data_IF_887624378250
#
_entry.id   IF_887624378250
#
_cell.length_a   1.000
_cell.length_b   1.000
_cell.length_c   1.000
_cell.angle_alpha   90.00
_cell.angle_beta   90.00
_cell.angle_gamma   90.00
#
_symmetry.space_group_name_H-M   'P 1'
#
loop_
_entity.id
_entity.type
_entity.pdbx_description
1 polymer ?
#
# COMPACT_ATOMS: atom_id res chain seq x y z
N UNK A 1 3.25 -25.90 13.28
CA UNK A 1 4.18 -24.50 12.87
C UNK A 1 3.00 -23.67 12.98
N UNK A 2 3.80 -22.74 14.30
CA UNK A 2 2.75 -21.36 14.09
C UNK A 2 3.63 -20.79 12.81
N UNK A 3 3.09 -20.21 12.28
CA UNK A 3 3.11 -19.15 11.05
C UNK A 3 3.99 -18.00 11.77
N UNK A 4 5.11 -17.87 11.70
CA UNK A 4 5.80 -16.76 12.03
C UNK A 4 4.86 -15.49 11.61
N UNK A 5 4.59 -14.08 12.49
CA UNK A 5 3.87 -13.61 12.45
C UNK A 5 4.62 -12.62 11.76
N UNK A 6 4.33 -11.87 10.96
CA UNK A 6 5.17 -10.75 9.44
C UNK A 6 4.88 -9.24 10.42
N UNK A 7 6.36 -8.74 10.40
CA UNK A 7 6.60 -7.29 10.83
C UNK A 7 6.70 -6.72 9.74
N UNK A 8 6.08 -5.93 9.42
CA UNK A 8 6.05 -4.70 8.33
C UNK A 8 7.03 -3.22 9.56
N UNK A 9 7.82 -2.99 8.82
CA UNK A 9 8.95 -2.14 9.23
C UNK A 9 8.69 -0.79 8.47
N UNK A 10 8.57 0.45 8.87
CA UNK A 10 8.84 1.63 7.78
C UNK A 10 9.32 3.08 8.02
N UNK A 11 10.18 2.84 9.73
CA UNK A 11 10.66 3.90 10.35
C UNK A 11 12.27 3.42 11.03
N UNK A 12 12.62 3.75 12.10
CA UNK A 12 13.61 3.17 12.57
C UNK A 12 15.00 2.11 12.62
N UNK A 13 13.50 1.23 12.78
CA UNK A 13 13.85 -0.26 12.91
C UNK A 13 14.48 -1.00 11.65
N UNK A 14 14.06 0.00 10.25
CA UNK A 14 14.91 -0.40 9.45
C UNK A 14 16.32 -0.06 9.39
N UNK A 15 16.91 0.76 10.00
CA UNK A 15 18.16 0.89 10.43
C UNK A 15 18.61 -0.15 11.25
N UNK A 16 19.37 -1.62 10.58
CA UNK A 16 20.09 -1.91 11.43
C UNK A 16 21.33 -1.64 12.63
N UNK A 17 21.88 -0.80 12.11
CA UNK A 17 23.53 -0.30 12.95
C UNK A 17 22.50 0.78 13.83
N UNK A 18 21.25 0.95 14.20
CA UNK A 18 20.93 1.72 15.44
C UNK A 18 19.93 0.65 15.98
N UNK A 19 19.39 -0.20 15.72
CA UNK A 19 18.89 -1.30 15.88
C UNK A 19 19.76 -2.53 17.18
N UNK A 20 20.75 -2.81 16.30
CA UNK A 20 21.70 -3.10 16.87
C UNK A 20 21.96 -2.63 17.99
N UNK A 21 22.50 -1.45 18.08
CA UNK A 21 23.29 -0.54 18.95
C UNK A 21 21.82 -0.72 20.46
N UNK A 22 21.09 -0.53 20.17
CA UNK A 22 19.86 -0.39 20.77
C UNK A 22 19.87 -1.88 21.93
N UNK A 23 19.83 -3.12 20.97
CA UNK A 23 19.95 -4.22 21.30
C UNK A 23 20.86 -4.59 22.36
N UNK A 24 22.15 -4.28 21.91
CA UNK A 24 23.31 -3.85 22.95
C UNK A 24 23.51 -3.31 24.41
N UNK A 25 22.93 -2.31 23.86
CA UNK A 25 22.59 -1.12 25.59
C UNK A 25 21.29 -2.12 26.29
N UNK A 26 20.30 -2.56 25.98
CA UNK A 26 19.85 -3.32 26.66
C UNK A 26 19.97 -4.78 26.61
N UNK A 27 20.68 -5.36 26.63
CA UNK A 27 20.94 -6.76 26.58
C UNK A 27 20.41 -7.51 25.86
N UNK A 28 19.62 -7.45 24.45
CA UNK A 28 18.62 -8.07 23.74
C UNK A 28 19.62 -8.60 22.56
N UNK A 29 19.06 -9.38 22.09
CA UNK A 29 18.82 -10.15 20.69
C UNK A 29 18.60 -9.18 19.74
N UNK A 30 19.13 -9.41 18.80
CA UNK A 30 18.41 -8.45 17.47
C UNK A 30 16.94 -9.09 16.73
N UNK A 31 15.99 -8.52 16.81
CA UNK A 31 14.65 -9.18 16.85
C UNK A 31 14.44 -9.74 15.31
N UNK A 32 14.73 -8.64 14.14
CA UNK A 32 14.34 -9.31 12.79
C UNK A 32 15.14 -10.57 12.15
N UNK A 33 14.50 -11.39 11.76
CA UNK A 33 14.52 -12.22 10.83
C UNK A 33 14.47 -12.04 9.87
N UNK A 34 14.85 -13.02 8.92
CA UNK A 34 14.87 -12.95 7.34
C UNK A 34 14.17 -11.77 6.85
N UNK A 35 14.44 -10.85 5.92
CA UNK A 35 13.76 -10.17 5.29
C UNK A 35 13.13 -10.73 3.92
N UNK A 36 12.04 -10.22 3.43
CA UNK A 36 10.95 -11.00 3.06
C UNK A 36 10.35 -9.99 1.55
N UNK A 37 11.29 -9.16 1.35
CA UNK A 37 11.15 -8.04 0.75
C UNK A 37 10.05 -6.33 0.77
N UNK A 38 10.36 -5.89 -0.06
CA UNK A 38 9.54 -4.12 0.05
C UNK A 38 7.85 -5.03 -0.03
N UNK A 39 7.05 -4.06 0.55
CA UNK A 39 5.48 -3.86 0.61
C UNK A 39 4.94 -2.45 0.60
N UNK A 40 3.96 -2.43 0.62
CA UNK A 40 3.29 -1.24 1.22
C UNK A 40 1.77 -1.06 1.90
N UNK A 41 1.59 -0.39 2.62
CA UNK A 41 0.51 -0.67 3.68
C UNK A 41 -0.29 0.85 2.63
N UNK A 42 -1.30 0.19 2.28
CA UNK A 42 -2.48 1.27 1.81
C UNK A 42 -3.56 2.14 2.85
N UNK A 43 -3.81 3.21 2.34
CA UNK A 43 -4.82 4.23 2.83
C UNK A 43 -3.88 4.85 4.03
N UNK A 44 -2.96 5.10 4.24
CA UNK A 44 -1.86 5.17 5.37
C UNK A 44 -1.03 6.53 4.62
N UNK A 45 -0.59 7.49 5.56
CA UNK A 45 0.29 8.27 5.28
C UNK A 45 1.39 8.52 6.58
N UNK A 46 2.69 9.04 6.50
CA UNK A 46 3.51 9.40 7.26
C UNK A 46 3.34 10.67 8.20
N UNK A 47 3.21 10.38 9.15
CA UNK A 47 3.02 11.42 9.94
C UNK A 47 4.06 11.72 11.09
N UNK A 48 4.43 12.71 11.78
CA UNK A 48 5.38 12.98 13.40
C UNK A 48 3.75 13.59 13.95
N UNK A 49 3.57 12.77 14.85
CA UNK A 49 2.38 13.52 15.79
C UNK A 49 2.72 12.63 17.29
N UNK A 50 4.04 12.50 17.32
CA UNK A 50 3.99 11.30 18.79
C UNK A 50 5.68 12.24 19.64
N UNK A 51 5.41 12.97 20.41
CA UNK A 51 6.62 13.57 21.32
C UNK A 51 7.32 12.29 21.81
N UNK A 52 8.31 12.07 21.67
CA UNK A 52 9.14 10.94 21.84
C UNK A 52 10.50 11.51 22.61
N UNK A 53 10.51 11.07 24.24
CA UNK A 53 11.41 11.33 25.19
C UNK A 53 12.91 11.07 24.69
N UNK A 54 13.00 9.63 24.18
CA UNK A 54 14.26 8.62 23.66
C UNK A 54 14.62 9.26 22.62
N UNK A 55 13.98 10.06 21.82
CA UNK A 55 14.01 10.31 20.66
C UNK A 55 14.28 11.88 20.81
N UNK A 56 14.16 12.78 21.66
CA UNK A 56 14.27 14.07 22.07
C UNK A 56 13.45 14.76 20.83
N UNK A 57 12.10 14.60 20.14
CA UNK A 57 11.81 15.16 19.12
C UNK A 57 10.40 14.24 18.95
N UNK A 58 9.83 14.71 17.73
CA UNK A 58 8.83 14.02 17.30
C UNK A 58 9.46 12.37 16.47
N UNK A 59 8.31 11.37 17.15
CA UNK A 59 8.77 10.20 16.22
C UNK A 59 7.59 9.87 15.41
N UNK A 60 8.04 8.80 14.39
CA UNK A 60 7.57 8.79 13.02
C UNK A 60 6.20 8.00 13.30
N UNK A 61 5.22 7.99 12.97
CA UNK A 61 3.84 7.19 12.89
C UNK A 61 3.51 7.42 11.44
N UNK A 62 2.05 6.48 11.39
CA UNK A 62 1.22 6.43 10.26
C UNK A 62 -0.44 6.94 11.01
N UNK A 63 -1.08 7.34 9.87
CA UNK A 63 -2.46 8.36 10.01
C UNK A 63 -3.39 7.46 9.04
N UNK A 64 -4.48 7.60 8.88
CA UNK A 64 -5.48 6.94 7.61
C UNK A 64 -5.25 8.48 7.07
N UNK A 65 -5.08 7.92 5.41
CA UNK A 65 -5.03 8.86 4.37
C UNK A 65 -5.67 8.21 2.91
N UNK A 66 -6.90 8.20 2.55
CA UNK A 66 -7.35 7.12 1.78
C UNK A 66 -6.72 7.77 0.03
N UNK A 67 -6.22 6.50 -0.70
CA UNK A 67 -5.43 6.36 -1.32
C UNK A 67 -4.01 6.89 -1.46
N UNK A 68 -3.20 7.06 -0.08
CA UNK A 68 -2.09 7.07 0.11
C UNK A 68 -1.05 5.57 0.02
N UNK A 69 0.15 5.16 -0.05
CA UNK A 69 0.70 4.23 0.26
C UNK A 69 2.00 4.72 1.05
N UNK A 70 2.16 3.59 2.50
CA UNK A 70 3.96 4.00 3.14
C UNK A 70 4.88 2.83 2.35
N UNK A 71 5.88 2.78 1.67
CA UNK A 71 6.79 1.93 1.69
C UNK A 71 7.30 0.99 2.71
N UNK A 72 7.47 0.06 2.77
CA UNK A 72 8.54 -0.28 4.12
C UNK A 72 8.54 -1.82 3.83
N UNK A 73 9.03 -2.48 4.72
CA UNK A 73 9.70 -3.86 4.33
C UNK A 73 9.22 -4.83 5.28
N UNK A 74 8.76 -6.30 4.18
CA UNK A 74 8.65 -6.98 5.66
C UNK A 74 9.89 -8.27 6.43
N UNK A 75 9.41 -8.87 7.50
CA UNK A 75 10.33 -9.54 8.00
C UNK A 75 9.25 -10.62 8.65
N UNK A 76 10.34 -11.76 8.86
CA UNK A 76 10.16 -12.86 9.91
C UNK A 76 10.29 -12.28 11.11
N UNK A 77 9.38 -12.44 12.19
CA UNK A 77 9.65 -12.07 13.50
C UNK A 77 9.33 -13.09 14.37
N UNK A 78 10.26 -13.88 14.97
CA UNK A 78 9.57 -14.74 16.14
C UNK A 78 9.36 -14.16 17.39
N UNK A 79 8.48 -14.95 18.58
CA UNK A 79 7.73 -14.69 20.15
C UNK A 79 9.36 -14.01 20.55
N UNK A 80 10.17 -14.07 20.91
CA UNK A 80 11.37 -13.36 21.13
C UNK A 80 11.73 -12.04 20.66
N UNK A 81 12.04 -12.37 19.70
CA UNK A 81 11.84 -10.70 18.52
C UNK A 81 10.68 -9.21 18.84
N UNK A 82 10.14 -10.35 18.74
CA UNK A 82 8.26 -9.58 19.17
C UNK A 82 8.20 -9.01 20.53
N UNK A 83 8.74 -9.36 21.69
CA UNK A 83 9.44 -9.07 23.07
C UNK A 83 10.40 -8.12 22.82
N UNK A 84 11.12 -7.93 21.90
CA UNK A 84 12.44 -7.07 22.07
C UNK A 84 12.01 -5.74 21.40
N UNK A 85 11.08 -6.24 20.15
CA UNK A 85 10.53 -4.74 19.44
C UNK A 85 9.45 -3.97 20.36
N UNK A 86 8.75 -4.66 21.23
CA UNK A 86 7.22 -3.99 21.95
C UNK A 86 8.32 -2.87 22.92
N UNK A 87 9.21 -3.54 23.79
CA UNK A 87 10.39 -2.79 24.56
C UNK A 87 10.76 -1.62 24.02
N UNK A 88 11.42 -1.72 23.03
CA UNK A 88 12.13 -0.76 22.07
C UNK A 88 10.78 0.09 21.60
N UNK A 89 9.59 -0.28 21.33
CA UNK A 89 8.49 0.97 20.72
C UNK A 89 7.38 1.37 21.88
N UNK A 90 8.45 0.53 23.42
CA UNK A 90 7.51 1.37 24.55
C UNK A 90 5.78 1.03 24.70
N UNK A 91 5.50 -0.07 24.13
CA UNK A 91 4.38 -0.83 23.76
C UNK A 91 4.08 -1.26 25.86
N UNK A 92 4.80 -1.25 27.14
CA UNK A 92 4.79 -1.49 28.01
C UNK A 92 4.40 0.05 28.86
N UNK A 93 4.91 1.01 28.21
CA UNK A 93 4.62 2.00 28.44
C UNK A 93 3.93 3.13 27.90
N UNK A 94 2.86 2.19 26.72
CA UNK A 94 1.82 3.01 26.37
C UNK A 94 1.97 4.16 25.45
N UNK A 95 3.09 3.29 24.57
CA UNK A 95 3.65 4.80 23.84
C UNK A 95 3.34 3.78 22.08
N UNK A 96 3.30 2.90 21.44
CA UNK A 96 3.09 2.52 20.79
C UNK A 96 2.38 1.30 20.92
N UNK A 97 1.75 0.89 19.70
CA UNK A 97 0.48 -1.03 20.07
C UNK A 97 1.04 -1.15 18.94
N UNK A 98 1.12 -2.61 18.82
CA UNK A 98 1.03 -3.64 17.78
C UNK A 98 -0.16 -3.48 16.98
N UNK A 99 -0.46 -3.01 15.43
CA UNK A 99 -1.52 -3.09 14.84
C UNK A 99 -1.43 -3.97 13.74
N UNK A 100 -2.52 -4.81 13.23
CA UNK A 100 -2.72 -6.09 12.44
C UNK A 100 -2.79 -4.69 10.82
N UNK A 101 -2.36 -4.85 10.27
CA UNK A 101 -2.50 -4.49 9.12
C UNK A 101 -2.19 -5.58 7.82
N UNK A 102 -2.93 -5.21 6.96
CA UNK A 102 -2.39 -5.65 5.40
C UNK A 102 -1.68 -4.92 4.39
N UNK A 103 -0.48 -5.37 4.17
CA UNK A 103 0.10 -4.87 3.12
C UNK A 103 0.06 -5.26 1.76
N UNK A 104 0.42 -4.57 0.59
CA UNK A 104 0.90 -4.73 -0.82
C UNK A 104 2.06 -5.21 -0.94
N UNK A 105 2.47 -6.05 -1.42
CA UNK A 105 3.31 -6.90 -2.17
C UNK A 105 3.47 -6.08 -3.68
N UNK A 106 4.76 -6.09 -4.54
CA UNK A 106 5.05 -5.55 -5.72
C UNK A 106 3.99 -6.37 -6.61
N UNK A 107 3.72 -7.55 -6.02
CA UNK A 107 2.76 -8.41 -7.16
C UNK A 107 1.85 -8.44 -6.76
N UNK A 108 1.56 -7.67 -6.17
CA UNK A 108 -0.29 -6.87 -5.89
C UNK A 108 -0.73 -8.33 -4.65
N UNK A 109 -0.33 -8.64 -4.43
CA UNK A 109 -0.39 -9.70 -3.01
C UNK A 109 -0.93 -8.75 -1.64
N UNK A 110 -1.86 -9.39 -1.49
CA UNK A 110 -2.34 -8.92 -0.09
C UNK A 110 -1.68 -9.44 0.99
N UNK A 111 -1.09 -9.20 1.79
CA UNK A 111 -0.59 -9.79 3.09
C UNK A 111 -0.59 -9.60 4.45
N UNK A 112 -1.32 -10.26 5.66
CA UNK A 112 -1.42 -9.88 6.78
C UNK A 112 -0.23 -9.61 7.82
N UNK A 113 -0.12 -8.63 7.96
CA UNK A 113 0.91 -8.59 9.43
C UNK A 113 0.93 -7.49 10.21
N UNK A 114 1.85 -7.39 11.37
CA UNK A 114 1.67 -6.12 12.08
C UNK A 114 2.95 -5.50 12.33
N UNK A 115 2.51 -4.12 12.43
CA UNK A 115 3.29 -2.94 12.62
C UNK A 115 3.08 -2.51 14.36
N UNK A 116 4.12 -1.12 13.81
CA UNK A 116 3.83 -0.40 15.44
C UNK A 116 3.32 1.22 15.17
N UNK A 117 1.78 1.34 15.62
CA UNK A 117 1.55 2.81 15.60
C UNK A 117 1.17 3.21 16.74
N UNK A 118 1.16 4.64 17.19
CA UNK A 118 1.73 5.48 18.29
C UNK A 118 -0.29 5.28 18.76
N UNK A 119 -0.09 4.77 19.52
CA UNK A 119 -1.81 5.17 20.63
C UNK A 119 -2.67 6.36 20.48
N UNK A 120 -3.21 6.39 20.11
CA UNK A 120 -4.30 7.66 19.74
C UNK A 120 -3.93 9.01 20.91
N UNK A 121 -4.34 8.74 22.07
CA UNK A 121 -4.57 9.45 23.38
C UNK A 121 -2.42 9.97 23.49
N UNK A 122 -2.12 9.49 22.90
CA UNK A 122 -0.74 10.08 22.78
C UNK A 122 -0.58 11.06 21.41
N UNK A 123 -1.43 11.13 20.32
CA UNK A 123 -1.42 12.20 19.56
C UNK A 123 -1.20 13.37 19.68
N UNK A 124 -0.67 13.73 19.06
CA UNK A 124 -0.76 15.66 18.92
C UNK A 124 -0.53 15.92 17.69
N UNK A 125 -0.56 16.88 17.52
CA UNK A 125 -0.44 18.01 16.01
C UNK A 125 1.37 17.98 15.65
N UNK A 126 1.79 17.76 14.97
CA UNK A 126 3.06 17.57 14.21
C UNK A 126 4.09 18.35 15.33
N UNK A 127 4.98 17.49 15.51
CA UNK A 127 6.07 17.36 16.43
C UNK A 127 7.77 17.11 15.54
N UNK A 128 8.21 18.52 15.35
CA UNK A 128 9.69 18.06 14.63
C UNK A 128 10.64 17.38 15.11
N UNK A 129 10.74 16.23 14.29
CA UNK A 129 11.89 14.85 14.25
C UNK A 129 13.52 15.63 14.86
N UNK A 130 14.20 15.53 15.76
CA UNK A 130 15.83 16.03 15.54
C UNK A 130 16.55 15.40 14.70
N UNK A 131 17.38 15.88 14.46
CA UNK A 131 18.28 15.53 13.24
C UNK A 131 18.73 14.16 13.09
N UNK A 132 19.35 13.51 14.47
CA UNK A 132 19.72 11.99 14.56
C UNK A 132 18.74 10.98 14.41
N UNK A 133 17.14 11.82 14.43
CA UNK A 133 15.98 10.65 14.46
C UNK A 133 15.71 10.73 12.55
N UNK A 134 16.05 11.60 11.86
CA UNK A 134 16.00 11.74 10.61
C UNK A 134 17.03 11.29 9.97
N UNK A 135 18.25 11.20 10.35
CA UNK A 135 19.35 10.53 9.99
C UNK A 135 19.16 8.61 9.88
N UNK A 136 18.70 8.34 10.96
CA UNK A 136 18.67 6.47 11.41
C UNK A 136 17.39 6.30 10.21
N UNK A 137 16.34 7.18 10.01
CA UNK A 137 15.59 6.80 9.03
C UNK A 137 15.25 6.83 7.94
N UNK A 138 16.42 7.75 7.47
CA UNK A 138 16.19 7.99 6.36
C UNK A 138 17.67 7.13 6.05
N UNK A 139 18.64 6.41 6.70
CA UNK A 139 19.47 5.80 6.60
C UNK A 139 19.10 4.18 6.14
N UNK A 140 17.82 3.44 7.13
CA UNK A 140 17.30 2.80 7.42
C UNK A 140 16.63 2.53 5.76
N UNK A 141 15.81 3.67 5.29
CA UNK A 141 15.01 3.44 4.23
C UNK A 141 15.65 3.10 3.05
N UNK A 142 16.63 3.76 3.23
CA UNK A 142 18.03 3.47 1.37
C UNK A 142 18.31 2.38 1.36
N UNK A 143 18.58 1.45 3.23
CA UNK A 143 19.71 0.45 2.79
C UNK A 143 18.33 -0.37 2.44
N UNK A 144 17.34 -0.80 2.30
CA UNK A 144 16.58 -1.35 1.50
C UNK A 144 15.59 -0.55 0.00
N UNK A 145 16.10 0.37 -0.20
CA UNK A 145 16.18 1.12 -1.59
C UNK A 145 14.57 1.68 -1.67
N UNK A 146 14.14 1.74 -0.36
CA UNK A 146 13.14 2.75 -0.85
C UNK A 146 13.22 4.12 -0.70
N UNK A 147 11.84 4.83 -1.32
CA UNK A 147 11.93 5.92 -1.40
C UNK A 147 11.34 7.16 -0.23
N UNK A 148 12.31 8.21 -0.11
CA UNK A 148 12.67 9.26 1.13
C UNK A 148 11.88 9.84 0.80
N UNK A 149 11.19 10.68 -0.34
CA UNK A 149 10.68 11.64 -0.73
C UNK A 149 9.07 11.73 0.77
N UNK A 150 8.55 11.01 0.71
CA UNK A 150 7.28 10.87 1.80
C UNK A 150 7.95 10.96 3.12
N UNK A 151 8.80 10.55 3.43
CA UNK A 151 8.99 10.78 5.01
C UNK A 151 10.28 12.09 5.23
N UNK A 152 10.66 12.42 4.02
CA UNK A 152 11.37 13.93 3.88
C UNK A 152 10.31 15.33 4.59
N UNK A 153 9.37 14.94 3.38
CA UNK A 153 7.72 15.77 3.70
C UNK A 153 7.05 16.08 4.75
N UNK A 154 7.08 14.44 5.82
CA UNK A 154 6.50 14.21 6.76
C UNK A 154 7.55 14.79 7.62
N UNK A 155 8.94 15.09 7.84
CA UNK A 155 9.69 15.53 8.84
C UNK A 155 9.71 16.86 9.09
N UNK A 156 9.16 17.50 8.13
CA UNK A 156 8.78 18.83 7.62
C UNK A 156 7.67 19.44 8.29
N UNK A 157 6.42 18.37 8.48
CA UNK A 157 5.09 18.77 8.47
C UNK A 157 4.61 19.42 6.82
N UNK A 158 5.06 19.07 6.47
CA UNK A 158 4.95 19.28 4.82
C UNK A 158 4.03 18.23 3.96
N UNK A 159 2.94 18.53 3.39
CA UNK A 159 2.01 17.46 2.19
C UNK A 159 2.95 16.29 2.02
N UNK A 160 2.16 15.39 2.75
CA UNK A 160 3.21 14.48 1.86
C UNK A 160 2.70 13.68 0.78
N UNK A 161 3.69 13.69 -0.26
CA UNK A 161 3.69 13.44 -2.09
C UNK A 161 2.87 11.94 -2.12
N UNK A 162 1.61 11.62 -3.19
CA UNK A 162 1.01 10.65 -3.68
C UNK A 162 2.54 9.96 -4.24
N UNK A 163 2.72 8.57 -3.69
CA UNK A 163 3.56 7.37 -5.08
C UNK A 163 2.22 6.83 -5.95
N UNK A 164 1.72 6.53 -5.44
CA UNK A 164 0.25 5.94 -6.72
C UNK A 164 -0.66 7.25 -6.93
N UNK A 165 -0.49 7.81 -7.70
CA UNK A 165 -1.23 8.86 -8.46
C UNK A 165 -2.24 8.77 -9.05
N UNK A 166 -2.32 7.24 -10.00
CA UNK A 166 -3.26 7.57 -10.89
C UNK A 166 -4.03 5.85 -10.54
N UNK A 167 -5.39 5.67 -11.26
CA UNK A 167 -5.78 4.48 -11.52
C UNK A 167 -5.47 3.37 -12.80
N UNK A 168 -5.71 2.07 -12.76
CA UNK A 168 -6.12 1.22 -14.13
C UNK A 168 -7.27 0.95 -13.97
N UNK A 169 -8.16 1.09 -15.38
CA UNK A 169 -9.38 0.45 -15.23
C UNK A 169 -9.08 -0.01 -16.88
N UNK A 170 -10.39 -1.29 -16.56
CA UNK A 170 -9.91 -2.59 -17.89
C UNK A 170 -11.31 -2.97 -18.35
N UNK A 171 -12.29 -2.38 -17.92
CA UNK A 171 -13.36 -2.49 -18.19
C UNK A 171 -14.66 -1.45 -18.00
N UNK A 172 -16.09 -1.57 -17.46
CA UNK A 172 -17.16 -0.47 -17.44
C UNK A 172 -16.67 1.05 -17.25
N UNK A 173 -15.59 0.73 -16.32
CA UNK A 173 -14.88 2.27 -16.00
C UNK A 173 -13.81 3.09 -17.20
N UNK A 174 -13.66 2.43 -18.44
CA UNK A 174 -12.86 2.72 -19.36
C UNK A 174 -13.60 3.71 -20.00
N UNK A 175 -13.33 4.81 -20.72
CA UNK A 175 -13.70 6.16 -21.68
C UNK A 175 -15.28 5.37 -22.66
N UNK A 176 -16.14 5.86 -22.51
CA UNK A 176 -16.75 5.72 -23.66
C UNK A 176 -17.53 4.38 -23.03
N UNK A 177 -17.36 3.72 -21.74
CA UNK A 177 -18.33 2.81 -21.12
C UNK A 177 -18.96 3.32 -19.79
N UNK A 178 -20.35 2.55 -19.62
CA UNK A 178 -21.50 2.84 -18.59
C UNK A 178 -21.06 3.41 -17.51
N UNK A 179 -20.10 3.15 -16.76
CA UNK A 179 -19.55 3.58 -15.67
C UNK A 179 -17.99 4.76 -15.25
N UNK A 180 -18.10 5.01 -16.52
CA UNK A 180 -16.93 6.16 -16.81
C UNK A 180 -17.20 7.63 -15.81
N UNK A 181 -18.43 7.84 -15.76
CA UNK A 181 -19.20 8.76 -15.30
C UNK A 181 -18.65 8.77 -13.67
N UNK A 182 -18.65 7.65 -13.11
CA UNK A 182 -18.34 7.55 -11.80
C UNK A 182 -16.87 7.25 -11.04
N UNK A 183 -16.10 7.34 -12.01
CA UNK A 183 -15.13 7.63 -12.65
C UNK A 183 -14.59 8.72 -12.51
N UNK A 184 -15.51 9.83 -12.87
CA UNK A 184 -15.09 11.14 -13.38
C UNK A 184 -15.33 11.97 -11.92
N UNK A 185 -17.13 11.50 -11.74
CA UNK A 185 -17.71 12.37 -10.63
C UNK A 185 -17.77 13.43 -11.32
N UNK A 186 -18.12 13.79 -12.51
CA UNK A 186 -18.36 14.84 -13.12
C UNK A 186 -17.14 15.74 -13.06
N UNK A 187 -15.99 15.39 -12.53
CA UNK A 187 -14.50 16.51 -12.79
C UNK A 187 -13.45 15.93 -13.66
N UNK A 188 -12.76 16.64 -13.72
CA UNK A 188 -11.87 16.97 -15.24
C UNK A 188 -11.16 15.73 -14.93
N UNK A 189 -10.56 15.08 -15.56
CA UNK A 189 -9.47 14.02 -15.75
C UNK A 189 -8.11 14.87 -16.21
N UNK A 190 -7.19 14.49 -15.43
CA UNK A 190 -5.71 15.42 -15.51
C UNK A 190 -5.25 14.36 -17.22
N UNK A 191 -5.53 13.02 -17.05
CA UNK A 191 -4.82 12.02 -17.74
C UNK A 191 -5.51 10.77 -18.53
N UNK A 192 -5.56 10.28 -19.80
CA UNK A 192 -6.04 9.22 -19.89
C UNK A 192 -5.13 8.69 -20.95
N UNK A 193 -4.60 7.15 -20.78
CA UNK A 193 -3.70 6.79 -21.79
C UNK A 193 -4.11 5.56 -21.65
N UNK A 194 -3.77 4.46 -23.17
CA UNK A 194 -4.03 3.41 -23.18
C UNK A 194 -2.93 2.57 -22.29
N UNK A 195 -3.34 1.43 -21.82
CA UNK A 195 -2.15 0.91 -20.47
C UNK A 195 -2.22 -0.90 -20.91
N UNK A 196 -1.41 -1.26 -20.00
CA UNK A 196 -1.81 -2.43 -20.11
C UNK A 196 -1.35 -3.24 -18.43
N UNK A 197 -1.66 -4.03 -17.87
CA UNK A 197 -1.15 -4.78 -16.78
C UNK A 197 -0.96 -6.05 -16.78
N UNK A 198 -0.14 -7.02 -16.57
CA UNK A 198 -0.06 -8.46 -16.11
C UNK A 198 -1.26 -8.89 -15.52
N UNK A 199 -2.08 -9.86 -15.83
CA UNK A 199 -3.08 -10.66 -14.84
C UNK A 199 -3.99 -11.39 -16.18
N UNK A 200 -5.12 -12.18 -15.51
CA UNK A 200 -6.39 -12.71 -15.72
C UNK A 200 -7.51 -12.07 -16.43
N UNK A 201 -8.07 -11.79 -17.27
CA UNK A 201 -9.04 -11.22 -17.21
C UNK A 201 -10.12 -12.07 -17.61
N UNK A 202 -11.64 -12.25 -16.73
CA UNK A 202 -12.52 -12.84 -16.62
C UNK A 202 -13.97 -12.31 -16.88
N UNK A 203 -14.92 -13.33 -17.48
CA UNK A 203 -15.92 -12.80 -17.65
C UNK A 203 -16.99 -13.08 -16.87
N UNK A 204 -18.27 -12.01 -15.86
CA UNK A 204 -18.89 -12.23 -14.78
C UNK A 204 -19.99 -11.78 -15.40
N UNK A 205 -20.16 -11.61 -16.61
CA UNK A 205 -21.42 -11.84 -17.34
C UNK A 205 -21.75 -10.11 -18.14
N UNK A 206 -22.22 -9.45 -16.40
CA UNK A 206 -22.46 -7.96 -17.13
C UNK A 206 -20.86 -6.78 -17.20
N UNK A 207 -19.95 -7.50 -16.84
CA UNK A 207 -18.51 -6.75 -16.88
C UNK A 207 -17.37 -7.76 -16.23
N UNK A 208 -16.50 -7.06 -17.07
CA UNK A 208 -15.43 -8.11 -16.49
C UNK A 208 -14.44 -8.01 -14.98
N UNK A 209 -13.59 -9.24 -14.41
CA UNK A 209 -12.80 -9.16 -13.50
C UNK A 209 -11.28 -9.23 -14.27
N UNK A 210 -10.14 -9.27 -13.00
CA UNK A 210 -8.82 -8.84 -12.72
C UNK A 210 -8.67 -10.08 -12.24
N UNK A 211 -8.04 -11.22 -12.50
CA UNK A 211 -7.03 -11.98 -11.38
C UNK A 211 -5.84 -11.97 -11.31
N UNK A 212 -5.25 -10.96 -10.58
CA UNK A 212 -4.01 -10.58 -10.41
C UNK A 212 -2.96 -12.14 -10.49
N UNK A 213 -3.23 -12.83 -11.05
CA UNK A 213 -2.49 -14.28 -11.44
C UNK A 213 -2.37 -14.83 -12.56
N UNK A 214 -1.42 -15.42 -13.00
CA UNK A 214 -0.91 -16.04 -14.46
C UNK A 214 -0.06 -14.63 -14.89
N UNK A 215 0.15 -14.78 -16.18
CA UNK A 215 1.13 -14.29 -17.29
C UNK A 215 0.26 -13.47 -18.73
N UNK A 216 -1.19 -13.84 -18.67
CA UNK A 216 -1.91 -12.39 -19.65
C UNK A 216 -1.69 -11.20 -19.27
N UNK A 217 -1.77 -10.87 -20.54
CA UNK A 217 -1.97 -9.20 -20.81
C UNK A 217 -3.82 -8.90 -20.57
N UNK A 218 -3.52 -7.70 -19.67
CA UNK A 218 -5.03 -7.46 -19.60
C UNK A 218 -4.99 -5.83 -20.32
N UNK A 219 -5.68 -5.04 -21.39
CA UNK A 219 -5.97 -4.02 -21.65
C UNK A 219 -7.09 -3.33 -20.85
N UNK A 220 -6.25 -2.05 -20.85
CA UNK A 220 -6.83 -0.70 -19.82
C UNK A 220 -6.76 0.92 -20.41
N UNK A 221 -7.05 1.12 -19.74
CA UNK A 221 -6.73 2.75 -19.62
C UNK A 221 -6.09 2.87 -18.26
N UNK A 222 -4.85 4.08 -18.22
CA UNK A 222 -4.49 4.49 -17.09
C UNK A 222 -4.74 5.81 -17.07
N UNK A 223 -5.50 6.16 -15.96
CA UNK A 223 -6.23 7.30 -15.91
C UNK A 223 -5.80 8.08 -14.42
N UNK A 224 -5.54 10.09 -14.95
CA UNK A 224 -5.14 10.63 -13.60
C UNK A 224 -6.75 11.97 -13.62
N UNK A 225 -6.77 11.38 -12.13
CA UNK A 225 -8.19 12.27 -11.61
C UNK A 225 -7.31 13.45 -10.54
N UNK A 226 -8.20 14.53 -10.52
CA UNK A 226 -7.52 15.75 -10.03
C UNK A 226 -7.97 15.48 -8.47
N UNK A 227 -8.69 14.59 -7.85
CA UNK A 227 -9.49 13.97 -6.59
C UNK A 227 -9.46 12.90 -6.39
N UNK A 228 -8.08 12.49 -6.63
CA UNK A 228 -8.09 10.83 -5.81
C UNK A 228 -8.90 10.24 -4.90
N UNK A 229 -8.78 10.59 -3.86
CA UNK A 229 -9.37 9.85 -3.16
C UNK A 229 -10.93 10.15 -2.82
N UNK A 230 -11.60 11.22 -3.31
CA UNK A 230 -12.74 11.31 -2.90
C UNK A 230 -13.13 9.93 -4.60
N UNK A 231 -12.50 10.25 -5.41
CA UNK A 231 -12.96 9.11 -6.37
C UNK A 231 -12.44 7.43 -6.69
N UNK A 232 -11.40 7.29 -5.43
CA UNK A 232 -11.16 6.01 -4.64
C UNK A 232 -12.71 5.94 -3.89
N UNK A 233 -13.68 6.67 -3.16
CA UNK A 233 -14.24 6.42 -2.35
C UNK A 233 -15.67 6.10 -3.25
N UNK A 234 -15.76 6.54 -3.97
CA UNK A 234 -16.57 6.65 -5.22
C UNK A 234 -16.84 5.04 -5.76
N UNK A 235 -15.72 4.42 -6.54
CA UNK A 235 -15.12 2.90 -7.05
C UNK A 235 -15.88 2.28 -6.16
N UNK A 236 -14.68 2.36 -4.27
CA UNK A 236 -15.01 1.37 -3.36
C UNK A 236 -16.65 1.08 -3.46
N UNK A 237 -17.33 1.95 -3.07
CA UNK A 237 -18.75 1.45 -3.25
C UNK A 237 -19.29 0.77 -4.58
N UNK A 238 -18.77 1.44 -5.97
CA UNK A 238 -19.35 0.75 -6.73
C UNK A 238 -18.70 -0.54 -7.15
N UNK A 239 -17.37 -1.36 -6.47
CA UNK A 239 -16.96 -2.45 -7.07
C UNK A 239 -17.09 -3.96 -5.57
N UNK A 240 -17.65 -2.62 -5.08
CA UNK A 240 -18.36 -3.66 -3.08
C UNK A 240 -16.47 -4.10 -2.40
N UNK A 241 -15.41 -2.90 -2.40
CA UNK A 241 -14.67 -2.95 -1.51
C UNK A 241 -15.07 -2.17 0.11
N UNK A 242 -14.97 -2.87 0.77
CA UNK A 242 -15.31 -2.77 2.27
C UNK A 242 -14.21 -2.79 3.07
N UNK A 243 -13.36 -2.55 2.61
CA UNK A 243 -11.85 -2.76 3.28
C UNK A 243 -10.88 -3.45 3.12
N UNK A 244 -9.65 -3.55 3.62
CA UNK A 244 -8.80 -4.64 3.56
C UNK A 244 -8.84 -5.71 4.61
N UNK A 245 -9.77 -5.57 5.85
CA UNK A 245 -9.99 -6.23 6.90
C UNK A 245 -11.54 -7.26 6.68
N UNK A 246 -12.20 -6.58 5.07
CA UNK A 246 -13.60 -6.95 5.31
C UNK A 246 -13.87 -7.95 4.02
N UNK A 247 -14.90 -8.92 3.78
CA UNK A 247 -15.42 -9.47 3.00
C UNK A 247 -15.78 -8.48 1.40
N UNK A 248 -15.30 -8.49 0.69
CA UNK A 248 -15.09 -7.62 -0.30
C UNK A 248 -15.25 -8.56 -1.80
N UNK A 249 -15.99 -8.12 -2.66
CA UNK A 249 -16.62 -8.85 -4.00
C UNK A 249 -14.69 -8.67 -5.02
N UNK A 250 -14.34 -7.06 -4.72
CA UNK A 250 -12.86 -6.54 -5.79
C UNK A 250 -11.75 -6.32 -3.86
N UNK A 251 -10.41 -6.60 -4.27
CA UNK A 251 -10.09 -6.23 -3.43
C UNK A 251 -9.17 -4.84 -4.41
N UNK A 252 -8.88 -3.96 -3.86
CA UNK A 252 -8.10 -2.21 -4.13
C UNK A 252 -6.61 -2.58 -4.17
N UNK A 253 -5.91 -2.74 -5.38
CA UNK A 253 -4.86 -3.20 -5.16
C UNK A 253 -3.29 -2.28 -6.00
N UNK A 254 -2.50 -1.75 -6.02
CA UNK A 254 -1.54 -1.44 -6.62
C UNK A 254 -1.06 -2.08 -7.25
N UNK A 255 -0.79 -2.01 -8.51
CA UNK A 255 -0.43 -2.66 -9.93
C UNK A 255 0.80 -2.23 -10.44
N UNK A 256 1.53 -2.46 -11.14
CA UNK A 256 2.80 -2.32 -12.55
C UNK A 256 1.80 -2.17 -13.40
N UNK A 257 1.94 -1.08 -14.36
CA UNK A 257 1.24 -1.01 -15.66
C UNK A 257 1.92 -0.47 -16.65
N UNK A 258 2.12 -0.74 -17.76
CA UNK A 258 2.63 -0.47 -18.90
C UNK A 258 1.42 0.56 -19.60
N UNK A 259 2.56 1.88 -20.22
CA UNK A 259 1.60 2.99 -20.75
C UNK A 259 2.39 3.29 -21.81
N UNK A 260 3.24 2.63 -22.33
CA UNK A 260 3.59 2.35 -23.84
C UNK A 260 5.44 3.04 -23.86
N UNK A 261 5.80 3.08 -24.71
CA UNK A 261 7.18 3.88 -24.85
C UNK A 261 8.14 3.32 -23.84
N UNK A 262 8.53 2.25 -23.18
CA UNK A 262 8.77 1.20 -22.40
C UNK A 262 8.81 2.01 -20.86
N UNK A 263 7.60 2.89 -20.60
CA UNK A 263 7.20 3.34 -19.74
C UNK A 263 6.26 2.59 -18.78
N UNK A 264 6.63 2.21 -17.09
CA UNK A 264 5.89 1.57 -16.61
C UNK A 264 5.58 3.00 -15.52
N UNK A 265 4.51 3.02 -14.93
CA UNK A 265 3.80 3.44 -13.96
C UNK A 265 3.16 2.03 -12.96
N UNK A 266 2.89 2.92 -11.42
CA UNK A 266 2.14 2.22 -9.98
C UNK A 266 0.63 2.78 -10.44
N UNK A 267 -0.10 2.38 -10.32
CA UNK A 267 -1.71 2.23 -10.10
C UNK A 267 -2.32 1.43 -9.73
N UNK A 268 -3.92 2.37 -9.20
CA UNK A 268 -4.28 1.93 -8.25
C UNK A 268 -5.45 0.82 -9.16
N UNK A 269 -5.90 -0.37 -9.03
CA UNK A 269 -7.23 -1.14 -9.62
C UNK A 269 -7.84 -2.24 -8.80
N UNK A 270 -9.08 -2.89 -9.17
CA UNK A 270 -9.66 -3.32 -8.65
C UNK A 270 -9.48 -5.14 -9.43
N UNK A 271 -8.91 -6.01 -8.21
CA UNK A 271 -9.30 -7.19 -8.71
C UNK A 271 -9.83 -8.12 -8.01
N UNK A 272 -10.40 -8.50 -8.43
CA UNK A 272 -11.54 -10.40 -7.98
C UNK A 272 -10.77 -10.75 -6.78
N UNK A 273 -11.88 -10.67 -5.58
CA UNK A 273 -10.60 -10.93 -4.04
C UNK A 273 -10.95 -12.09 -3.73
N UNK A 274 -11.91 -13.37 -5.08
CA UNK A 274 -11.78 -14.45 -5.02
C UNK A 274 -11.63 -15.51 -6.17
N UNK A 275 -10.32 -15.95 -6.35
CA UNK A 275 -10.58 -16.00 -7.64
C UNK A 275 -10.90 -17.56 -8.15
N UNK A 276 -11.55 -18.27 -6.91
CA UNK A 276 -12.21 -19.71 -7.16
C UNK A 276 -13.18 -20.11 -7.83
N UNK A 277 -13.74 -18.87 -8.45
CA UNK A 277 -15.03 -19.54 -9.48
C UNK A 277 -14.33 -19.73 -10.86
N UNK A 278 -15.59 -20.32 -11.34
CA UNK A 278 -15.42 -21.33 -12.90
C UNK A 278 -15.65 -20.04 -13.67
N UNK A 279 -14.97 -19.09 -14.08
CA UNK A 279 -15.59 -17.65 -14.81
C UNK A 279 -14.88 -18.06 -16.72
N UNK A 280 -15.81 -17.79 -17.15
CA UNK A 280 -15.08 -17.65 -18.66
C UNK A 280 -13.70 -16.73 -19.26
N UNK A 281 -12.68 -17.46 -19.13
CA UNK A 281 -11.65 -16.48 -19.24
C UNK A 281 -11.44 -15.34 -20.63
N UNK A 282 -11.42 -14.33 -20.91
CA UNK A 282 -11.39 -13.47 -22.00
C UNK A 282 -10.09 -13.53 -22.30
N UNK A 283 -9.54 -14.65 -22.91
CA UNK A 283 -8.07 -14.78 -23.83
C UNK A 283 -7.81 -13.77 -24.48
N UNK A 284 -8.28 -12.38 -24.82
CA UNK A 284 -7.77 -11.54 -25.47
C UNK A 284 -7.18 -10.45 -24.75
N UNK A 285 -7.64 -10.49 -23.56
CA UNK A 285 -7.68 -9.47 -22.14
C UNK A 285 -8.12 -8.30 -22.76
N UNK A 286 -9.29 -8.03 -23.42
CA UNK A 286 -9.62 -6.83 -23.78
C UNK A 286 -11.02 -6.65 -23.69
N UNK A 287 -12.02 -5.89 -22.93
CA UNK A 287 -13.39 -6.22 -22.58
C UNK A 287 -13.73 -5.78 -23.81
N UNK A 288 -13.92 -5.07 -24.57
CA UNK A 288 -14.02 -4.06 -25.37
C UNK A 288 -14.17 -5.03 -26.86
N UNK A 289 -13.13 -5.67 -26.96
CA UNK A 289 -13.45 -6.94 -28.25
C UNK A 289 -13.67 -8.11 -28.18
N UNK A 290 -13.96 -8.69 -25.99
CA UNK A 290 -14.86 -9.25 -26.22
C UNK A 290 -16.24 -9.03 -26.53
N UNK A 291 -16.66 -8.11 -25.92
CA UNK A 291 -18.27 -7.64 -25.89
C UNK A 291 -18.68 -7.60 -27.56
N UNK A 292 -18.07 -6.76 -27.90
CA UNK A 292 -18.49 -6.88 -29.51
C UNK A 292 -18.20 -8.35 -30.54
N UNK A 293 -17.45 -9.07 -29.50
CA UNK A 293 -17.91 -10.45 -30.42
C UNK A 293 -19.08 -11.72 -29.68
N UNK A 294 -19.55 -10.87 -28.79
CA UNK A 294 -20.37 -11.61 -28.16
C UNK A 294 -22.37 -11.00 -28.91
N UNK A 295 -21.71 -9.63 -29.78
CA UNK A 295 -23.14 -9.40 -30.15
C UNK A 295 -24.04 -9.82 -31.74
N UNK A 296 -22.59 -10.70 -32.50
CA UNK A 296 -23.16 -11.33 -33.76
C UNK A 296 -23.31 -12.60 -33.31
#
# INVERSE_FOLDING_TARGET
>A
MDRDVLYFGYGSNLDAPDLERWCTTEGAAFPLGRSLGSARIPDVELCFDYESSRRNGGALDLRPCVGQVVEGQLFEVNEEGWEVLDRKEGVPSNCYERSAVHVLRDTGELVESLTYTVLPRRRREFVAPNADYIKVVRDGLQAFGLAVDQFEAASRGQPVPLVVDALFVYGTLMRGEPNFDVLTGGGELDCVLPATMTGRMVDLGCYPAVINEGRGRVDGEFVRVCDLAGTLCRLDQLEGFHGYNAKSLYHRVTVRVDIGRSQSRDAWTYVLANSGGNHPVVASGNWREYQARQVI
#
